data_IF_764900837143
#
_entry.id   IF_764900837143
#
_cell.length_a   1.000
_cell.length_b   1.000
_cell.length_c   1.000
_cell.angle_alpha   90.00
_cell.angle_beta   90.00
_cell.angle_gamma   90.00
#
_symmetry.space_group_name_H-M   'P 1'
#
loop_
_entity.id
_entity.type
_entity.pdbx_description
1 polymer ?
#
# COMPACT_ATOMS: atom_id res chain seq x y z
N UNK A 1 30.02 -18.34 -12.01
CA UNK A 1 28.55 -17.64 -11.02
C UNK A 1 28.73 -16.84 -10.11
N UNK A 2 29.89 -16.74 -9.60
CA UNK A 2 29.91 -15.88 -8.79
C UNK A 2 30.39 -14.52 -9.15
N UNK A 3 30.60 -14.83 -10.39
CA UNK A 3 31.22 -13.45 -11.06
C UNK A 3 29.63 -12.72 -11.70
N UNK A 4 28.81 -13.27 -11.98
CA UNK A 4 27.23 -12.94 -11.72
C UNK A 4 26.70 -12.00 -11.13
N UNK A 5 26.98 -12.55 -9.95
CA UNK A 5 26.84 -12.04 -8.75
C UNK A 5 27.41 -10.43 -8.45
N UNK A 6 28.53 -10.65 -8.75
CA UNK A 6 29.42 -9.44 -8.34
C UNK A 6 28.88 -8.29 -9.56
N UNK A 7 28.71 -8.62 -10.32
CA UNK A 7 27.91 -8.31 -11.84
C UNK A 7 26.98 -7.41 -11.28
N UNK A 8 26.03 -8.66 -10.51
CA UNK A 8 24.51 -7.91 -9.82
C UNK A 8 24.48 -6.80 -8.89
N UNK A 9 25.93 -6.88 -8.09
CA UNK A 9 26.26 -5.66 -6.90
C UNK A 9 26.65 -4.70 -7.41
N UNK A 10 27.05 -4.62 -8.26
CA UNK A 10 28.28 -3.21 -9.51
C UNK A 10 27.60 -1.90 -9.06
N UNK A 11 28.16 -1.19 -8.57
CA UNK A 11 27.80 0.37 -8.04
C UNK A 11 27.03 0.99 -9.85
N UNK A 12 27.82 1.07 -10.90
CA UNK A 12 27.09 0.83 -12.21
C UNK A 12 25.72 0.27 -12.64
N UNK A 13 24.24 0.94 -12.71
CA UNK A 13 23.20 0.73 -12.84
C UNK A 13 23.19 -0.28 -14.09
N UNK A 14 23.84 0.14 -15.47
CA UNK A 14 24.37 -0.31 -16.72
C UNK A 14 24.51 -1.61 -16.53
N UNK A 15 26.01 -2.20 -15.74
CA UNK A 15 26.66 -3.18 -15.67
C UNK A 15 25.38 -4.33 -15.04
N UNK A 16 24.63 -3.54 -13.37
CA UNK A 16 23.90 -4.53 -12.59
C UNK A 16 22.73 -4.94 -14.02
N UNK A 17 22.42 -4.26 -14.91
CA UNK A 17 21.21 -4.45 -15.89
C UNK A 17 21.76 -5.57 -16.87
N UNK A 18 22.52 -5.83 -17.42
CA UNK A 18 23.38 -6.08 -17.68
C UNK A 18 23.28 -7.68 -17.57
N UNK A 19 23.99 -7.67 -16.28
CA UNK A 19 24.14 -8.74 -15.95
C UNK A 19 22.79 -9.71 -15.28
N UNK A 20 21.68 -9.06 -15.05
CA UNK A 20 20.10 -9.32 -14.86
C UNK A 20 19.64 -9.94 -15.88
N UNK A 21 20.11 -9.06 -16.90
CA UNK A 21 19.48 -9.49 -18.64
C UNK A 21 20.21 -10.89 -18.60
N UNK A 22 21.54 -11.15 -18.90
CA UNK A 22 22.23 -12.11 -18.89
C UNK A 22 21.72 -13.58 -18.25
N UNK A 23 21.22 -13.03 -17.01
CA UNK A 23 20.46 -14.19 -16.40
C UNK A 23 19.53 -15.00 -16.46
N UNK A 24 18.75 -14.11 -17.26
CA UNK A 24 17.36 -14.22 -18.07
C UNK A 24 17.65 -15.07 -18.93
N UNK A 25 18.50 -14.30 -20.01
CA UNK A 25 18.94 -15.02 -21.20
C UNK A 25 19.37 -16.49 -21.08
N UNK A 26 20.37 -16.66 -20.29
CA UNK A 26 20.66 -18.26 -19.51
C UNK A 26 19.70 -19.25 -19.26
N UNK A 27 18.46 -17.95 -18.31
CA UNK A 27 17.60 -19.48 -17.93
C UNK A 27 16.29 -19.43 -19.32
N UNK A 28 16.73 -18.90 -20.32
CA UNK A 28 15.60 -18.77 -21.29
C UNK A 28 16.13 -20.01 -22.59
N UNK A 29 17.78 -20.15 -22.09
CA UNK A 29 18.84 -20.93 -23.18
C UNK A 29 18.76 -22.38 -22.56
N UNK A 30 19.02 -22.47 -21.25
CA UNK A 30 19.68 -23.73 -20.68
C UNK A 30 18.61 -23.88 -19.68
N UNK A 31 17.28 -23.26 -19.23
CA UNK A 31 16.46 -23.99 -18.82
C UNK A 31 16.38 -23.97 -17.45
N UNK A 32 16.27 -25.30 -16.63
CA UNK A 32 16.14 -26.02 -15.41
C UNK A 32 17.01 -25.94 -14.71
N UNK A 33 17.89 -26.67 -15.35
CA UNK A 33 19.14 -26.83 -14.87
C UNK A 33 20.54 -25.81 -14.48
N UNK A 34 19.62 -24.61 -14.89
CA UNK A 34 20.52 -23.39 -14.92
C UNK A 34 19.77 -22.63 -13.61
N UNK A 35 18.28 -23.08 -13.75
CA UNK A 35 17.64 -22.30 -11.96
C UNK A 35 17.63 -22.95 -10.77
N UNK A 36 18.31 -24.36 -11.09
CA UNK A 36 18.50 -25.17 -9.51
C UNK A 36 19.65 -24.71 -9.19
N UNK A 37 20.73 -24.22 -9.80
CA UNK A 37 21.58 -24.05 -9.50
C UNK A 37 22.42 -22.25 -9.12
N UNK A 38 21.41 -21.73 -9.90
CA UNK A 38 21.29 -20.18 -9.21
C UNK A 38 20.46 -19.70 -8.35
N UNK A 39 19.71 -19.75 -8.03
CA UNK A 39 18.37 -20.02 -7.28
C UNK A 39 19.07 -19.90 -5.43
N UNK A 40 19.54 -20.90 -5.12
CA UNK A 40 20.24 -20.88 -3.78
C UNK A 40 21.11 -19.75 -3.86
N UNK A 41 22.21 -19.72 -4.82
CA UNK A 41 23.23 -18.60 -4.48
C UNK A 41 22.82 -17.05 -4.35
N UNK A 42 21.46 -16.87 -5.01
CA UNK A 42 20.72 -15.50 -5.21
C UNK A 42 20.33 -15.62 -3.66
N UNK A 43 19.55 -16.64 -3.32
CA UNK A 43 18.98 -16.58 -2.02
C UNK A 43 20.21 -16.56 -1.14
N UNK A 44 21.13 -17.05 -1.14
CA UNK A 44 22.14 -16.78 0.03
C UNK A 44 23.06 -14.69 -0.14
N UNK A 45 22.78 -14.72 -1.32
CA UNK A 45 23.16 -13.17 -1.50
C UNK A 45 22.17 -11.99 -1.03
N UNK A 46 21.02 -12.45 -1.09
CA UNK A 46 19.94 -11.83 -0.33
C UNK A 46 19.80 -11.51 1.38
N UNK A 47 20.93 -12.73 1.75
CA UNK A 47 21.39 -11.96 3.13
C UNK A 47 22.78 -10.79 2.99
N UNK A 48 23.43 -10.51 2.39
CA UNK A 48 24.57 -9.27 2.23
C UNK A 48 23.99 -8.39 3.02
N UNK A 49 24.70 -7.79 3.90
CA UNK A 49 25.07 -6.63 4.19
C UNK A 49 24.59 -5.28 3.17
N UNK A 50 24.70 -5.29 1.97
CA UNK A 50 25.38 -4.61 0.78
C UNK A 50 23.67 -4.40 0.27
N UNK A 51 23.35 -3.31 0.39
CA UNK A 51 22.03 -3.07 -0.12
C UNK A 51 22.23 -3.14 -1.78
N UNK A 52 23.06 -3.01 -2.31
CA UNK A 52 23.39 -2.91 -3.79
C UNK A 52 23.62 -4.38 -4.30
N UNK A 53 23.67 -5.18 -3.48
CA UNK A 53 23.74 -6.82 -3.70
C UNK A 53 22.38 -7.53 -3.76
N UNK A 54 21.45 -6.83 -2.40
CA UNK A 54 20.15 -7.08 -2.58
C UNK A 54 19.55 -6.83 -3.58
N UNK A 55 19.42 -5.33 -3.96
CA UNK A 55 19.10 -4.89 -4.75
C UNK A 55 19.29 -5.91 -6.13
N UNK A 56 20.15 -5.68 -6.39
CA UNK A 56 20.85 -5.86 -7.50
C UNK A 56 20.48 -8.08 -7.87
N UNK A 57 20.36 -8.75 -6.51
CA UNK A 57 20.18 -10.21 -6.73
C UNK A 57 18.40 -9.84 -7.08
N UNK A 58 17.36 -8.81 -6.60
CA UNK A 58 15.84 -8.75 -6.97
C UNK A 58 15.93 -8.08 -8.02
N UNK A 59 16.66 -7.29 -8.80
CA UNK A 59 16.42 -7.59 -10.08
C UNK A 59 17.16 -8.21 -11.07
N UNK A 60 17.92 -9.01 -10.66
CA UNK A 60 18.36 -10.71 -11.31
C UNK A 60 17.08 -11.69 -11.26
N UNK A 61 16.32 -11.53 -10.00
CA UNK A 61 15.58 -12.53 -9.56
C UNK A 61 14.14 -12.01 -10.81
N UNK A 62 13.79 -11.15 -11.03
CA UNK A 62 13.37 -10.13 -11.83
C UNK A 62 12.97 -10.65 -13.59
N UNK A 63 14.16 -11.20 -13.77
CA UNK A 63 15.07 -11.51 -15.03
C UNK A 63 14.80 -12.76 -15.38
N UNK A 64 15.36 -13.57 -13.95
CA UNK A 64 14.98 -15.10 -13.97
C UNK A 64 13.34 -15.17 -13.69
N UNK A 65 12.49 -14.59 -13.31
CA UNK A 65 11.20 -15.13 -13.44
C UNK A 65 10.62 -14.90 -14.50
N UNK A 66 10.82 -13.88 -15.31
CA UNK A 66 10.37 -12.94 -17.16
C UNK A 66 10.69 -14.52 -18.01
N UNK A 67 11.35 -15.19 -17.29
CA UNK A 67 12.25 -15.91 -18.27
C UNK A 67 11.56 -17.16 -17.89
N UNK A 68 11.00 -17.53 -16.66
CA UNK A 68 11.34 -18.72 -16.60
C UNK A 68 9.57 -19.49 -16.97
N UNK A 69 9.48 -20.44 -17.51
CA UNK A 69 7.85 -20.79 -17.80
C UNK A 69 7.23 -21.08 -16.50
N UNK A 70 6.36 -21.30 -16.51
CA UNK A 70 4.88 -21.06 -15.19
C UNK A 70 5.35 -22.71 -15.06
N UNK A 71 5.94 -23.51 -15.41
CA UNK A 71 5.65 -25.13 -15.00
C UNK A 71 7.11 -24.56 -13.74
N UNK A 72 8.29 -24.40 -14.77
CA UNK A 72 9.49 -23.61 -13.79
C UNK A 72 9.22 -23.38 -12.46
N UNK A 73 8.37 -21.83 -12.41
CA UNK A 73 8.19 -21.05 -11.87
C UNK A 73 7.03 -21.84 -10.45
N UNK A 74 6.18 -22.76 -10.91
CA UNK A 74 5.68 -23.63 -10.02
C UNK A 74 6.14 -24.54 -8.91
N UNK A 75 7.58 -24.81 -9.90
CA UNK A 75 8.55 -25.87 -9.13
C UNK A 75 9.37 -25.13 -8.16
N UNK A 76 9.76 -23.66 -8.24
CA UNK A 76 11.02 -23.24 -7.34
C UNK A 76 9.92 -21.91 -6.49
N UNK A 77 8.81 -21.81 -6.61
CA UNK A 77 7.89 -20.64 -6.19
C UNK A 77 8.19 -20.80 -4.64
N UNK A 78 8.61 -21.98 -4.14
CA UNK A 78 8.79 -21.82 -2.59
C UNK A 78 9.73 -21.52 -1.83
N UNK A 79 10.54 -21.26 -3.05
CA UNK A 79 12.28 -21.28 -2.96
C UNK A 79 12.44 -19.46 -3.07
N UNK A 80 11.77 -19.53 -3.98
CA UNK A 80 11.98 -17.79 -4.44
C UNK A 80 10.98 -16.50 -3.56
N UNK A 81 9.63 -16.99 -3.54
CA UNK A 81 9.21 -16.25 -2.35
C UNK A 81 9.00 -15.60 -1.28
N UNK A 82 9.77 -16.21 -0.62
CA UNK A 82 10.65 -16.01 0.55
C UNK A 82 11.43 -14.86 0.69
N UNK A 83 12.53 -15.24 -0.14
CA UNK A 83 13.41 -14.07 -0.51
C UNK A 83 12.93 -12.43 -1.11
N UNK A 84 11.67 -12.72 -1.96
CA UNK A 84 11.28 -11.29 -2.11
C UNK A 84 10.35 -10.91 -1.32
N UNK A 85 9.71 -11.76 -0.48
CA UNK A 85 9.20 -11.03 0.56
C UNK A 85 9.82 -10.60 1.68
N UNK A 86 11.10 -10.95 2.47
CA UNK A 86 12.18 -10.30 3.19
C UNK A 86 12.54 -8.98 1.99
N UNK A 87 12.40 -9.02 0.99
CA UNK A 87 13.04 -7.74 0.27
C UNK A 87 11.97 -6.82 0.41
N UNK A 88 10.73 -7.31 -0.12
CA UNK A 88 9.54 -6.31 0.70
C UNK A 88 9.57 -5.53 1.72
N UNK A 89 10.44 -6.23 2.94
CA UNK A 89 10.45 -5.56 4.22
C UNK A 89 12.28 -5.28 4.23
N UNK A 90 12.65 -4.83 3.26
CA UNK A 90 14.25 -4.15 3.56
C UNK A 90 14.00 -3.07 4.50
N UNK A 91 15.32 -2.89 4.65
CA UNK A 91 15.79 -1.01 5.26
C UNK A 91 15.84 -0.45 4.39
N UNK A 92 16.44 -0.82 3.01
CA UNK A 92 16.72 -0.16 1.51
C UNK A 92 15.48 0.31 0.75
N UNK A 93 15.18 1.53 0.66
CA UNK A 93 13.92 2.01 -0.56
C UNK A 93 14.45 0.70 -1.59
N UNK A 94 15.32 1.13 -2.18
CA UNK A 94 15.81 0.81 -3.30
C UNK A 94 15.62 -0.73 -3.87
N UNK A 95 15.90 -1.72 -2.40
CA UNK A 95 15.87 -2.81 -2.80
C UNK A 95 14.48 -3.27 -2.48
N UNK A 96 13.25 -2.56 -2.04
CA UNK A 96 12.04 -2.91 -1.38
C UNK A 96 11.31 -2.47 -2.88
N UNK A 97 11.65 -1.50 -3.88
CA UNK A 97 11.27 -1.26 -4.76
C UNK A 97 11.92 -2.63 -6.40
N UNK A 98 12.87 -2.71 -5.71
CA UNK A 98 13.34 -3.93 -7.00
C UNK A 98 12.63 -4.90 -6.83
N UNK A 99 12.35 -5.66 -5.46
CA UNK A 99 11.27 -6.38 -5.33
C UNK A 99 10.14 -6.45 -5.26
N UNK A 100 9.58 -5.00 -5.42
CA UNK A 100 8.22 -5.06 -5.62
C UNK A 100 7.62 -4.91 -7.29
N UNK A 101 8.99 -4.96 -8.46
CA UNK A 101 9.12 -5.10 -9.70
C UNK A 101 8.95 -6.42 -9.87
N UNK A 102 9.73 -7.07 -9.25
CA UNK A 102 10.02 -9.04 -9.02
C UNK A 102 8.60 -9.43 -8.75
N UNK A 103 7.96 -8.95 -7.73
CA UNK A 103 7.19 -9.47 -7.14
C UNK A 103 5.66 -9.41 -8.25
N UNK A 104 5.58 -8.40 -8.87
CA UNK A 104 4.83 -7.92 -10.57
C UNK A 104 4.70 -8.75 -11.30
N UNK A 105 5.91 -9.01 -11.72
CA UNK A 105 6.48 -10.55 -12.96
C UNK A 105 5.66 -11.31 -11.69
N UNK A 106 6.14 -12.39 -11.01
CA UNK A 106 5.63 -13.28 -10.57
C UNK A 106 3.69 -13.50 -10.65
N UNK A 107 3.48 -11.66 -10.65
CA UNK A 107 1.77 -12.15 -10.36
C UNK A 107 1.46 -11.74 -11.76
N UNK A 108 1.82 -11.44 -12.56
CA UNK A 108 1.27 -12.00 -13.91
C UNK A 108 1.79 -13.02 -14.80
N UNK A 109 2.81 -13.98 -14.04
CA UNK A 109 3.32 -15.51 -14.61
C UNK A 109 2.41 -16.49 -14.31
N UNK A 110 1.07 -16.07 -13.45
CA UNK A 110 -0.30 -16.96 -13.09
C UNK A 110 0.13 -17.76 -11.77
N UNK A 111 1.18 -17.26 -11.44
CA UNK A 111 1.40 -18.04 -9.73
C UNK A 111 0.21 -16.89 -8.39
N UNK A 112 -0.57 -16.67 -8.46
CA UNK A 112 -1.64 -15.79 -7.74
C UNK A 112 -2.50 -16.23 -6.46
N UNK A 113 -1.80 -18.13 -6.61
CA UNK A 113 -2.43 -18.78 -5.43
C UNK A 113 -1.07 -18.94 -4.66
N UNK A 114 0.03 -18.56 -5.12
CA UNK A 114 0.96 -18.53 -4.44
C UNK A 114 1.45 -17.07 -3.42
N UNK A 115 1.48 -16.24 -4.62
CA UNK A 115 1.40 -15.14 -4.03
C UNK A 115 0.53 -14.33 -2.95
N UNK A 116 -1.04 -15.11 -2.79
CA UNK A 116 -1.53 -15.15 -1.96
C UNK A 116 -1.29 -15.32 -0.26
N UNK A 117 -0.09 -15.93 -0.38
CA UNK A 117 0.23 -15.80 1.17
C UNK A 117 1.22 -14.64 1.35
N UNK A 118 2.11 -13.54 0.55
CA UNK A 118 2.68 -12.52 0.54
C UNK A 118 1.62 -11.47 1.45
N UNK A 119 0.55 -11.03 0.88
CA UNK A 119 -0.20 -9.66 1.78
C UNK A 119 -0.29 -10.31 3.05
N UNK A 120 -1.37 -11.58 2.77
CA UNK A 120 -1.83 -11.92 4.35
C UNK A 120 -0.30 -11.47 5.53
N UNK A 121 0.81 -12.11 5.33
CA UNK A 121 1.80 -12.50 5.92
C UNK A 121 2.50 -10.85 6.18
N UNK A 122 2.39 -9.98 5.22
CA UNK A 122 2.44 -8.45 5.76
C UNK A 122 1.43 -8.19 6.60
N UNK A 123 0.16 -7.86 6.35
CA UNK A 123 -1.19 -7.63 6.96
C UNK A 123 -0.52 -8.21 8.66
N UNK A 124 -0.10 -9.17 8.74
CA UNK A 124 0.27 -9.89 10.21
C UNK A 124 1.31 -8.83 10.48
N UNK A 125 2.10 -8.24 10.07
CA UNK A 125 3.68 -7.85 10.50
C UNK A 125 2.47 -6.44 11.35
N UNK A 126 1.55 -6.05 10.75
CA UNK A 126 1.32 -4.79 11.03
C UNK A 126 0.85 -4.50 12.74
N UNK A 127 0.66 -5.67 13.25
CA UNK A 127 0.21 -5.79 14.58
C UNK A 127 1.20 -6.53 15.94
N UNK A 128 2.51 -5.71 14.83
CA UNK A 128 4.41 -6.24 15.60
C UNK A 128 4.25 -4.75 15.46
N UNK A 129 4.96 -4.30 16.77
CA UNK A 129 5.68 -2.71 16.58
C UNK A 129 7.03 -2.61 15.77
N UNK A 130 7.54 -3.67 15.99
CA UNK A 130 8.66 -4.10 15.27
C UNK A 130 8.52 -4.42 14.10
N UNK A 131 7.82 -4.85 13.40
CA UNK A 131 7.61 -5.08 11.94
C UNK A 131 6.55 -4.54 11.26
N UNK A 132 5.57 -3.17 11.57
CA UNK A 132 4.78 -2.19 11.61
C UNK A 132 5.51 -1.58 9.87
N UNK A 133 6.54 -1.19 10.44
CA UNK A 133 7.17 0.14 9.20
C UNK A 133 7.46 -0.48 7.90
N UNK A 134 8.55 -1.62 8.20
CA UNK A 134 8.53 -2.70 7.02
C UNK A 134 7.30 -2.94 6.22
N UNK A 135 6.42 -3.80 7.11
CA UNK A 135 5.22 -4.18 6.80
C UNK A 135 4.37 -3.00 5.98
N UNK A 136 3.91 -2.19 6.31
CA UNK A 136 3.58 -1.18 5.64
C UNK A 136 4.48 -0.37 4.19
N UNK A 137 5.24 -0.14 4.62
CA UNK A 137 6.39 -0.08 3.55
C UNK A 137 6.21 -1.50 2.12
N UNK A 138 6.47 -2.05 2.40
CA UNK A 138 5.85 -3.61 2.11
C UNK A 138 4.81 -3.74 1.08
N UNK A 139 3.65 -3.56 1.67
CA UNK A 139 2.36 -2.88 1.42
C UNK A 139 2.28 -1.99 0.36
N UNK A 140 2.35 -1.01 1.11
CA UNK A 140 2.88 0.26 -0.24
C UNK A 140 3.41 -0.13 -2.07
N UNK A 141 4.69 -0.71 -1.49
CA UNK A 141 5.55 -1.30 -2.31
C UNK A 141 4.50 -2.06 -3.52
N UNK A 142 3.99 -3.26 -2.91
CA UNK A 142 2.88 -3.82 -3.54
C UNK A 142 1.98 -3.56 -3.86
N UNK A 143 0.98 -1.99 -3.56
CA UNK A 143 -0.03 -1.14 -4.16
C UNK A 143 0.58 -0.23 -5.10
N UNK A 144 2.17 0.12 -5.30
CA UNK A 144 2.65 1.03 -6.49
C UNK A 144 2.62 0.66 -7.71
N UNK A 145 2.91 -1.16 -7.64
CA UNK A 145 2.86 -1.89 -8.57
C UNK A 145 1.24 -2.40 -9.05
N UNK A 146 0.49 -2.52 -8.08
CA UNK A 146 -1.24 -3.14 -8.43
C UNK A 146 -1.93 -2.07 -7.17
N UNK A 147 -2.56 -1.45 -7.70
CA UNK A 147 -3.33 -0.52 -6.76
C UNK A 147 -4.58 -1.12 -6.41
N UNK A 148 -5.04 -2.42 -7.46
CA UNK A 148 -6.21 -3.46 -7.00
C UNK A 148 -5.96 -3.64 -5.77
N UNK A 149 -5.05 -4.49 -5.19
CA UNK A 149 -4.14 -4.95 -4.30
C UNK A 149 -5.10 -4.12 -2.80
N UNK A 150 -5.15 -2.91 -2.84
CA UNK A 150 -6.28 -2.47 -1.74
C UNK A 150 -7.56 -2.46 -1.77
N UNK A 151 -7.99 -3.22 -2.34
CA UNK A 151 -9.69 -3.85 -2.63
C UNK A 151 -9.86 -4.99 -1.35
N UNK A 152 -8.88 -5.70 -1.82
CA UNK A 152 -8.31 -6.91 -0.56
C UNK A 152 -8.10 -6.31 0.54
N UNK A 153 -6.99 -5.51 0.61
CA UNK A 153 -6.51 -4.94 2.10
C UNK A 153 -7.48 -4.08 2.86
N UNK A 154 -8.16 -3.10 2.47
CA UNK A 154 -8.88 -2.19 2.74
C UNK A 154 -10.06 -2.88 4.07
N UNK A 155 -10.91 -3.83 3.66
CA UNK A 155 -11.80 -4.83 3.94
C UNK A 155 -11.13 -5.63 5.61
N UNK A 156 -9.93 -5.98 5.25
CA UNK A 156 -9.04 -6.57 6.42
C UNK A 156 -9.00 -5.61 7.38
N UNK A 157 -8.25 -4.65 7.23
CA UNK A 157 -8.15 -3.75 7.97
C UNK A 157 -9.16 -3.26 8.85
N UNK A 158 -10.62 -2.58 8.11
CA UNK A 158 -11.90 -2.45 8.83
C UNK A 158 -11.94 -3.77 9.38
N UNK A 159 -11.68 -4.94 9.65
CA UNK A 159 -13.10 -5.80 10.17
C UNK A 159 -12.83 -5.42 11.28
N UNK A 160 -13.58 -5.87 12.11
CA UNK A 160 -13.86 -5.81 13.93
C UNK A 160 -13.28 -6.41 14.44
N UNK A 161 -12.42 -6.54 15.58
CA UNK A 161 -12.16 -4.98 16.15
C UNK A 161 -11.00 -4.67 15.31
N UNK A 162 -11.06 -3.42 14.81
CA UNK A 162 -10.59 -1.91 14.61
C UNK A 162 -9.50 -1.56 15.38
N UNK A 163 -7.91 -1.91 15.16
CA UNK A 163 -6.96 -1.32 16.15
C UNK A 163 -6.45 -0.09 15.66
N UNK A 164 -5.91 0.36 16.37
CA UNK A 164 -5.17 1.95 16.17
C UNK A 164 -4.08 1.11 14.68
N UNK A 165 -3.35 0.88 14.66
CA UNK A 165 -2.39 0.00 14.04
C UNK A 165 -3.04 0.10 12.50
N UNK A 166 -4.41 -0.61 12.33
CA UNK A 166 -4.78 -0.62 11.22
C UNK A 166 -5.29 0.50 10.46
N UNK A 167 -5.94 1.56 11.65
CA UNK A 167 -6.02 2.77 11.06
C UNK A 167 -5.35 3.47 10.54
N UNK A 168 -3.54 3.68 11.22
CA UNK A 168 -2.69 4.33 10.73
C UNK A 168 -2.60 3.86 9.32
N UNK A 169 -2.77 2.14 9.46
CA UNK A 169 -1.87 1.56 8.20
C UNK A 169 -2.85 1.95 7.00
N UNK A 170 -4.12 1.93 7.03
CA UNK A 170 -5.63 2.67 6.58
C UNK A 170 -4.67 3.92 5.79
N UNK A 171 -4.54 4.70 6.42
CA UNK A 171 -4.07 6.36 6.02
C UNK A 171 -2.62 6.38 5.30
N UNK A 172 -1.88 5.71 5.97
CA UNK A 172 -0.55 5.15 5.27
C UNK A 172 -0.87 5.11 3.41
N UNK A 173 -1.09 3.20 3.50
CA UNK A 173 -1.97 3.12 2.07
C UNK A 173 -2.90 3.57 1.19
N UNK A 174 -3.63 4.40 1.98
CA UNK A 174 -4.40 5.54 0.94
C UNK A 174 -3.59 6.34 0.09
N UNK A 175 -2.68 6.73 0.35
CA UNK A 175 -1.65 7.97 -0.56
C UNK A 175 -1.10 6.44 -2.08
N UNK A 176 -1.13 5.64 -2.36
CA UNK A 176 -0.73 4.99 -3.32
C UNK A 176 -1.99 3.38 -3.72
N UNK A 177 -2.71 3.95 -3.19
CA UNK A 177 -4.21 2.95 -3.30
C UNK A 177 -4.44 3.71 -4.64
N UNK A 178 -4.51 4.73 -5.10
CA UNK A 178 -4.76 5.45 -6.59
C UNK A 178 -6.26 5.58 -6.95
N UNK A 179 -7.00 4.62 -7.72
CA UNK A 179 -7.79 4.30 -8.34
C UNK A 179 -8.61 3.60 -7.61
N UNK A 180 -8.47 2.65 -6.77
CA UNK A 180 -9.21 1.71 -5.91
C UNK A 180 -9.50 2.78 -4.59
N UNK A 181 -8.69 3.82 -4.47
CA UNK A 181 -9.61 4.34 -3.32
C UNK A 181 -10.81 4.78 -3.23
N UNK A 182 -11.66 5.37 -3.92
CA UNK A 182 -12.75 6.34 -3.79
C UNK A 182 -13.84 5.00 -3.73
N UNK A 183 -13.45 3.90 -4.08
CA UNK A 183 -14.74 2.61 -3.59
C UNK A 183 -14.55 2.33 -2.06
N UNK A 184 -13.36 2.78 -1.13
CA UNK A 184 -13.82 2.40 0.23
C UNK A 184 -13.76 3.47 0.74
N UNK A 185 -13.48 4.34 0.20
CA UNK A 185 -13.83 5.83 1.15
C UNK A 185 -15.00 5.62 2.22
N UNK A 186 -16.17 5.81 1.91
CA UNK A 186 -17.35 5.46 2.69
C UNK A 186 -16.96 4.38 3.89
N UNK A 187 -16.93 3.52 3.70
CA UNK A 187 -16.60 2.19 4.63
C UNK A 187 -15.55 3.26 5.69
N UNK A 188 -14.68 3.50 5.05
CA UNK A 188 -13.32 3.80 5.40
C UNK A 188 -13.62 4.91 6.78
N UNK A 189 -13.69 6.03 5.81
CA UNK A 189 -14.41 7.73 6.32
C UNK A 189 -15.45 7.21 7.56
N UNK A 190 -16.70 6.35 7.36
CA UNK A 190 -17.66 6.38 8.33
C UNK A 190 -16.98 5.58 9.86
N UNK A 191 -15.98 4.11 9.88
CA UNK A 191 -15.52 4.03 10.93
C UNK A 191 -14.37 5.00 11.38
N UNK A 192 -13.72 5.24 10.72
CA UNK A 192 -12.83 6.56 11.84
C UNK A 192 -13.72 7.22 11.94
N UNK A 193 -14.54 8.08 11.50
CA UNK A 193 -15.72 9.14 12.14
C UNK A 193 -15.87 8.93 13.47
N UNK A 194 -16.76 7.73 13.16
CA UNK A 194 -17.62 7.02 14.79
C UNK A 194 -16.58 6.54 15.32
N UNK A 195 -15.07 6.25 15.41
CA UNK A 195 -13.87 6.05 16.53
C UNK A 195 -13.48 7.32 16.40
N UNK A 196 -13.80 8.25 15.54
CA UNK A 196 -12.75 9.57 16.26
C UNK A 196 -13.93 10.57 17.18
N UNK A 197 -14.94 10.56 16.97
CA UNK A 197 -16.19 11.17 17.65
C UNK A 197 -16.70 10.69 19.50
N UNK A 198 -15.90 9.27 19.80
CA UNK A 198 -15.48 9.57 20.76
C UNK A 198 -14.94 9.39 21.76
N UNK A 199 -14.76 10.19 22.51
CA UNK A 199 -13.43 11.20 23.31
C UNK A 199 -13.08 10.28 24.20
N UNK A 200 -13.16 8.76 24.60
CA UNK A 200 -12.61 7.85 25.31
C UNK A 200 -12.01 7.09 24.99
N UNK A 201 -12.28 7.03 23.42
CA UNK A 201 -11.54 5.83 22.80
C UNK A 201 -10.05 5.83 22.04
N UNK A 202 -9.56 5.24 23.01
CA UNK A 202 -8.14 5.05 23.01
C UNK A 202 -7.36 5.06 21.02
N UNK A 203 -8.15 4.97 20.29
CA UNK A 203 -7.66 4.67 18.93
C UNK A 203 -8.37 6.50 18.16
N UNK A 204 -9.28 7.22 19.35
CA UNK A 204 -9.73 8.42 18.33
C UNK A 204 -8.40 9.35 17.76
N UNK A 205 -7.47 9.47 17.60
CA UNK A 205 -6.06 10.04 17.40
C UNK A 205 -5.95 9.65 16.26
N UNK A 206 -5.36 8.25 16.37
CA UNK A 206 -4.98 7.47 14.99
C UNK A 206 -6.21 7.09 14.07
N UNK A 207 -7.56 7.56 14.46
CA UNK A 207 -8.65 7.25 13.65
C UNK A 207 -8.53 9.15 12.71
N UNK A 208 -8.46 10.04 13.59
CA UNK A 208 -8.63 11.18 12.80
C UNK A 208 -7.12 11.21 12.09
N UNK A 209 -6.29 11.03 12.22
CA UNK A 209 -5.38 11.21 11.38
C UNK A 209 -5.50 10.21 10.28
N UNK A 210 -5.74 8.79 10.17
CA UNK A 210 -6.19 8.07 9.38
C UNK A 210 -7.62 8.81 8.50
N UNK A 211 -8.49 9.54 8.65
CA UNK A 211 -9.51 9.79 8.14
C UNK A 211 -8.84 11.15 7.02
N UNK A 212 -8.06 12.23 8.02
CA UNK A 212 -6.98 13.21 6.65
C UNK A 212 -6.24 12.83 6.09
N UNK A 213 -5.57 11.64 6.55
CA UNK A 213 -4.41 11.20 5.55
C UNK A 213 -5.52 10.79 4.15
N UNK A 214 -6.66 9.91 4.55
CA UNK A 214 -7.29 9.30 3.15
C UNK A 214 -7.98 10.31 2.38
N UNK A 215 -8.46 10.87 3.29
CA UNK A 215 -9.49 12.29 2.16
C UNK A 215 -8.06 13.43 1.78
N UNK A 216 -7.03 13.13 2.05
CA UNK A 216 -6.22 14.07 1.36
C UNK A 216 -5.49 13.42 0.22
N UNK A 217 -5.87 12.06 0.22
CA UNK A 217 -5.39 10.81 -1.10
C UNK A 217 -6.36 11.16 -2.05
N UNK A 218 -7.28 11.29 -1.61
CA UNK A 218 -8.87 10.99 -2.37
C UNK A 218 -8.51 11.60 -3.62
N UNK A 219 -8.10 13.06 -3.56
CA UNK A 219 -7.59 13.85 -4.81
C UNK A 219 -8.85 14.59 -5.11
N UNK A 220 -8.82 15.02 -6.32
CA UNK A 220 -10.42 15.18 -7.04
C UNK A 220 -11.52 14.00 -7.52
N UNK A 221 -11.09 13.13 -7.94
CA UNK A 221 -11.82 11.95 -8.15
C UNK A 221 -12.83 11.40 -7.13
N UNK A 222 -12.44 11.32 -5.88
CA UNK A 222 -12.36 10.81 -4.68
C UNK A 222 -13.55 11.82 -3.92
N UNK A 223 -13.60 13.49 -4.44
CA UNK A 223 -13.77 14.06 -3.88
C UNK A 223 -15.43 14.37 -3.96
N UNK A 224 -16.19 13.94 -4.83
CA UNK A 224 -18.07 13.90 -4.59
C UNK A 224 -18.32 12.73 -3.87
N UNK A 225 -17.30 11.59 -3.37
CA UNK A 225 -17.43 10.41 -2.29
C UNK A 225 -17.06 11.43 -1.27
N UNK A 226 -16.38 12.14 -0.80
CA UNK A 226 -16.09 12.88 0.60
C UNK A 226 -17.19 13.52 0.73
N UNK A 227 -17.61 14.69 -0.27
CA UNK A 227 -18.20 15.44 0.30
C UNK A 227 -19.89 14.81 0.30
N UNK A 228 -20.44 13.87 0.09
CA UNK A 228 -21.65 12.92 0.07
C UNK A 228 -21.08 12.51 1.49
N UNK A 229 -20.13 11.38 1.95
CA UNK A 229 -20.16 10.89 3.31
C UNK A 229 -19.64 11.77 4.20
N UNK A 230 -19.26 13.35 4.43
CA UNK A 230 -19.32 14.24 5.44
C UNK A 230 -20.25 14.71 5.39
N UNK A 231 -21.10 15.06 4.26
CA UNK A 231 -22.73 15.43 4.73
C UNK A 231 -23.82 14.47 5.49
N UNK A 232 -23.44 13.34 5.34
CA UNK A 232 -24.33 12.12 5.78
C UNK A 232 -23.82 12.06 7.15
N UNK A 233 -22.19 12.29 7.76
CA UNK A 233 -21.91 12.07 8.85
C UNK A 233 -21.93 13.57 9.67
N UNK A 234 -22.65 14.59 9.22
CA UNK A 234 -22.64 15.86 9.69
C UNK A 234 -23.86 16.51 10.01
N UNK A 235 -25.01 15.54 8.99
CA UNK A 235 -26.27 14.94 9.94
C UNK A 235 -26.86 14.10 11.05
N UNK A 236 -25.88 13.08 11.04
CA UNK A 236 -25.91 12.22 11.49
C UNK A 236 -26.29 11.99 12.92
N UNK A 237 -27.40 12.08 13.40
CA UNK A 237 -27.67 11.72 14.94
C UNK A 237 -26.83 10.59 15.64
N UNK A 238 -26.32 9.80 15.04
CA UNK A 238 -25.54 8.67 15.80
C UNK A 238 -24.43 8.98 16.64
N UNK A 239 -23.83 10.45 16.51
CA UNK A 239 -22.88 10.85 17.29
C UNK A 239 -21.40 11.17 16.36
N UNK A 240 -21.59 11.17 14.96
CA UNK A 240 -20.62 11.14 13.83
C UNK A 240 -19.88 12.46 13.67
N UNK A 241 -20.80 13.70 14.15
CA UNK A 241 -20.70 14.53 13.43
C UNK A 241 -19.93 15.34 14.54
N UNK A 242 -18.80 14.97 15.48
CA UNK A 242 -17.78 15.55 15.94
C UNK A 242 -16.36 15.42 15.09
N UNK A 243 -16.25 14.01 14.62
CA UNK A 243 -14.98 13.89 14.07
C UNK A 243 -15.33 14.25 12.57
N UNK A 244 -16.78 14.22 12.42
CA UNK A 244 -16.78 15.01 10.94
C UNK A 244 -16.07 16.53 10.55
N UNK A 245 -16.42 17.20 11.58
CA UNK A 245 -16.19 18.37 11.97
C UNK A 245 -14.70 19.03 12.14
N UNK A 246 -14.02 17.82 12.97
CA UNK A 246 -12.48 18.00 12.81
C UNK A 246 -11.96 17.36 11.63
N UNK A 247 -12.34 16.56 11.12
CA UNK A 247 -11.68 16.21 9.16
C UNK A 247 -11.91 17.38 8.72
N UNK A 248 -12.99 18.06 8.72
CA UNK A 248 -13.32 19.27 8.02
C UNK A 248 -12.65 20.42 8.00
N UNK A 249 -12.28 20.91 9.74
CA UNK A 249 -11.23 21.43 10.05
C UNK A 249 -9.87 21.17 9.68
N UNK A 250 -9.21 20.04 9.94
CA UNK A 250 -7.85 20.01 9.65
C UNK A 250 -7.85 19.20 8.66
N UNK A 251 -8.66 19.26 7.50
CA UNK A 251 -8.55 19.13 5.97
C UNK A 251 -8.12 20.57 5.58
N UNK A 252 -8.70 21.33 5.89
CA UNK A 252 -9.14 22.65 5.45
C UNK A 252 -7.46 23.54 6.13
N UNK A 253 -7.12 23.27 7.23
CA UNK A 253 -5.41 23.58 8.02
C UNK A 253 -4.63 23.29 6.95
N UNK A 254 -4.88 21.63 6.45
CA UNK A 254 -3.74 20.78 5.45
C UNK A 254 -3.80 21.80 3.90
N UNK A 255 -5.33 22.09 3.60
CA UNK A 255 -4.83 22.39 2.17
C UNK A 255 -3.98 23.49 2.08
N UNK A 256 -3.36 23.78 0.95
CA UNK A 256 -2.64 24.65 0.33
C UNK A 256 -3.09 25.43 -0.97
N UNK A 257 -2.82 26.25 -1.21
CA UNK A 257 -3.20 27.08 -2.66
C UNK A 257 -4.67 26.71 -3.20
N UNK A 258 -4.38 26.25 -4.73
CA UNK A 258 -5.69 26.10 -5.26
C UNK A 258 -6.10 24.60 -5.21
N UNK A 259 -5.86 23.71 -3.82
CA UNK A 259 -6.84 22.89 -3.11
C UNK A 259 -8.10 23.88 -2.51
N UNK A 260 -7.70 25.02 -1.78
CA UNK A 260 -8.25 25.74 -0.91
C UNK A 260 -9.79 26.22 -1.60
N UNK A 261 -9.80 26.58 -3.16
CA UNK A 261 -10.48 27.39 -3.58
C UNK A 261 -11.55 26.46 -4.31
N UNK A 262 -11.29 25.41 -4.62
CA UNK A 262 -12.07 24.50 -4.86
C UNK A 262 -12.88 23.79 -3.77
N UNK A 263 -12.65 23.54 -2.37
CA UNK A 263 -12.99 23.61 -1.15
C UNK A 263 -14.02 24.71 -0.52
N UNK A 264 -13.71 25.75 -0.90
CA UNK A 264 -14.56 26.74 -0.46
C UNK A 264 -16.18 27.14 -1.43
N UNK A 265 -15.84 26.36 -2.23
CA UNK A 265 -17.08 26.32 -3.02
C UNK A 265 -18.25 24.83 -2.65
N UNK A 266 -17.30 24.32 -2.29
CA UNK A 266 -18.05 22.75 -1.37
C UNK A 266 -18.53 23.04 0.06
N UNK A 267 -17.55 23.92 0.62
CA UNK A 267 -17.93 24.17 1.95
C UNK A 267 -18.83 24.88 2.07
N UNK A 268 -19.16 26.24 1.62
CA UNK A 268 -20.17 26.66 1.35
C UNK A 268 -21.47 25.98 0.88
N UNK A 269 -21.19 24.76 0.12
CA UNK A 269 -21.96 24.14 -0.19
C UNK A 269 -22.97 23.35 0.93
N UNK A 270 -21.49 22.67 1.78
CA UNK A 270 -22.07 21.93 2.93
C UNK A 270 -22.76 22.38 3.93
N UNK A 271 -22.22 23.84 4.28
CA UNK A 271 -22.95 25.04 5.46
C UNK A 271 -24.59 26.07 4.72
N UNK A 272 -24.47 25.57 3.37
CA UNK A 272 -25.75 25.64 2.65
C UNK A 272 -26.90 24.38 3.39
N UNK A 273 -26.14 23.44 2.87
CA UNK A 273 -26.81 21.94 3.29
C UNK A 273 -27.49 22.10 4.92
N UNK A 274 -26.21 22.08 5.68
CA UNK A 274 -26.66 22.29 7.36
C UNK A 274 -27.64 23.67 7.45
N UNK A 275 -28.21 25.18 6.84
CA UNK A 275 -28.68 25.89 6.88
C UNK A 275 -29.84 25.93 6.66
N UNK A 276 -30.67 25.03 5.86
CA UNK A 276 -31.92 24.78 5.12
C UNK A 276 -32.79 24.34 6.15
N UNK A 277 -31.78 23.77 7.35
CA UNK A 277 -33.27 23.24 8.79
C UNK A 277 -33.68 23.79 9.59
N UNK A 278 -32.55 25.28 9.68
CA UNK A 278 -32.68 26.16 11.47
C UNK A 278 -33.67 27.31 10.86
N UNK A 279 -34.36 26.89 9.73
CA UNK A 279 -35.50 28.04 9.54
C UNK A 279 -37.29 28.12 9.88
N UNK A 280 -37.44 27.28 10.76
CA UNK A 280 -38.78 26.53 11.18
C UNK A 280 -38.82 26.36 12.40
N UNK A 281 -39.20 28.25 13.45
CA UNK A 281 -40.22 28.09 14.80
C UNK A 281 -41.19 28.17 14.12
N UNK A 282 -41.87 27.15 14.74
CA UNK A 282 -43.54 27.48 14.61
C UNK A 282 -44.32 28.69 15.69
N UNK A 283 -44.33 29.71 15.18
CA UNK A 283 -45.14 30.35 16.68
C UNK A 283 -46.43 30.54 16.35
N UNK A 284 -47.23 29.44 17.38
CA UNK A 284 -48.07 29.94 17.93
C UNK A 284 -48.67 28.72 18.35
#
# INVERSE_FOLDING_TARGET
MAEVINALADPAEDRRTAAARCLGELVRKMGERVLHRMLPIMRESMASDSASTRQGVCAGLREVLEAATRHQLGEHLPDILPPIQAALCDSDPSVREAAGAAFGVLFRGGAHSAVDGVVPSLLAGLDSEAHYSASVEGLRVIMGVRPATFNGVAPKLLRPPVTSSSLRALGELAGVAGPALPSHLPAILSTCLAIASKPNDHRAPAAEEAALRVAQAAGEEGLPSLVEELGRALEDASGRAPGAAALVAGYCRAATGDRREGLQGHVDGLMTVGGTVGGGVPAA
#
